data_IF_131679039730
#
_entry.id   IF_131679039730
#
_cell.length_a   1.000
_cell.length_b   1.000
_cell.length_c   1.000
_cell.angle_alpha   90.00
_cell.angle_beta   90.00
_cell.angle_gamma   90.00
#
_symmetry.space_group_name_H-M   'P 1'
#
loop_
_entity.id
_entity.type
_entity.pdbx_description
1 polymer ?
#
# COMPACT_ATOMS: atom_id res chain seq x y z
N UNK A 1 30.45 3.97 8.10
CA UNK A 1 29.50 4.28 9.10
C UNK A 1 29.35 2.78 9.92
N UNK A 2 28.37 3.05 10.86
CA UNK A 2 28.58 1.95 11.61
C UNK A 2 27.39 1.36 10.02
N UNK A 3 27.89 -0.33 10.31
CA UNK A 3 26.63 -1.45 9.48
C UNK A 3 25.21 -0.83 10.22
N UNK A 4 24.56 -0.24 9.02
CA UNK A 4 23.06 -0.24 9.03
C UNK A 4 22.49 -2.00 8.99
N UNK A 5 21.54 -2.05 10.39
CA UNK A 5 20.61 -3.02 10.15
C UNK A 5 19.18 -3.05 9.95
N UNK A 6 18.85 -3.73 8.72
CA UNK A 6 17.35 -3.74 8.06
C UNK A 6 16.86 -5.18 8.58
N UNK A 7 15.55 -4.83 9.03
CA UNK A 7 15.06 -6.38 9.38
C UNK A 7 14.06 -5.73 8.50
N UNK A 8 13.29 -7.63 7.82
CA UNK A 8 12.60 -7.55 7.08
C UNK A 8 11.45 -8.92 7.58
N UNK A 9 9.97 -7.96 7.93
CA UNK A 9 9.04 -8.57 8.56
C UNK A 9 8.36 -9.20 7.45
N UNK A 10 7.83 -10.39 7.45
CA UNK A 10 7.51 -11.11 5.94
C UNK A 10 8.61 -11.19 4.99
N UNK A 11 9.35 -11.60 5.31
CA UNK A 11 10.18 -11.55 3.77
C UNK A 11 9.60 -12.67 2.74
N UNK A 12 9.10 -13.91 3.13
CA UNK A 12 8.90 -14.57 2.12
C UNK A 12 7.95 -14.07 1.22
N UNK A 13 7.56 -12.60 1.10
CA UNK A 13 7.24 -11.80 -0.15
C UNK A 13 8.53 -11.81 -0.81
N UNK A 14 8.58 -13.10 -1.86
CA UNK A 14 10.13 -12.72 -2.86
C UNK A 14 10.05 -11.66 -3.44
N UNK A 15 8.69 -11.02 -4.34
CA UNK A 15 9.16 -10.20 -5.41
C UNK A 15 9.67 -8.68 -4.51
N UNK A 16 8.91 -8.43 -3.57
CA UNK A 16 9.25 -7.40 -2.61
C UNK A 16 10.62 -7.66 -1.76
N UNK A 17 11.18 -8.66 -1.34
CA UNK A 17 12.64 -8.75 -0.74
C UNK A 17 13.95 -8.69 -1.91
N UNK A 18 13.11 -9.10 -3.04
CA UNK A 18 14.49 -9.63 -4.15
C UNK A 18 14.35 -7.63 -4.17
N UNK A 19 13.29 -6.86 -4.67
CA UNK A 19 13.29 -5.82 -4.95
C UNK A 19 14.37 -4.73 -3.89
N UNK A 20 14.13 -4.90 -2.75
CA UNK A 20 14.74 -4.20 -1.79
C UNK A 20 16.47 -4.55 -1.88
N UNK A 21 17.05 -5.91 -2.13
CA UNK A 21 17.82 -6.23 -2.23
C UNK A 21 18.68 -5.76 -3.03
N UNK A 22 17.58 -5.66 -4.30
CA UNK A 22 18.07 -5.20 -5.94
C UNK A 22 18.57 -3.88 -5.48
N UNK A 23 17.56 -2.70 -4.52
CA UNK A 23 17.96 -1.11 -4.57
C UNK A 23 19.51 -0.83 -3.57
N UNK A 24 19.42 -2.29 -2.52
CA UNK A 24 20.78 -1.83 -1.49
C UNK A 24 21.68 -2.15 -2.65
N UNK A 25 21.70 -3.35 -3.59
CA UNK A 25 23.28 -3.05 -4.13
C UNK A 25 23.32 -2.57 -5.36
N UNK A 26 22.31 -1.52 -5.68
CA UNK A 26 22.61 -0.01 -6.31
C UNK A 26 23.14 1.18 -5.27
N UNK A 27 23.07 0.82 -4.29
CA UNK A 27 22.93 2.10 -3.25
C UNK A 27 24.47 2.35 -2.36
N UNK A 28 25.53 2.47 -3.14
CA UNK A 28 26.69 2.61 -2.52
C UNK A 28 26.87 2.90 -0.89
N UNK A 29 26.18 3.75 -0.68
CA UNK A 29 25.70 4.07 0.90
C UNK A 29 25.67 3.22 2.15
N UNK A 30 25.00 2.37 1.08
CA UNK A 30 24.31 1.02 2.43
C UNK A 30 24.74 -0.32 2.09
N UNK A 31 26.11 -0.30 0.89
CA UNK A 31 27.23 -1.23 0.71
C UNK A 31 27.50 -1.85 2.74
N UNK A 32 27.46 -3.22 2.66
CA UNK A 32 28.11 -3.88 4.16
C UNK A 32 26.45 -3.50 5.27
N UNK A 33 25.46 -3.32 4.55
CA UNK A 33 24.00 -3.90 5.56
C UNK A 33 24.18 -4.86 6.07
N UNK A 34 23.67 -4.70 6.92
CA UNK A 34 22.99 -6.60 7.19
C UNK A 34 21.28 -6.52 6.94
N UNK A 35 20.94 -7.29 6.44
CA UNK A 35 19.78 -7.42 6.14
C UNK A 35 19.62 -8.27 6.92
N UNK A 36 18.08 -8.60 7.88
CA UNK A 36 18.04 -9.91 8.71
C UNK A 36 16.04 -10.14 7.90
N UNK A 37 16.00 -11.73 7.18
CA UNK A 37 15.05 -12.01 6.72
C UNK A 37 14.44 -12.60 7.74
N UNK A 38 12.87 -11.98 8.14
CA UNK A 38 11.82 -13.13 8.81
C UNK A 38 10.89 -13.26 8.35
N UNK A 39 10.45 -14.76 8.32
CA UNK A 39 8.73 -15.17 7.73
C UNK A 39 8.87 -16.37 8.75
N UNK A 40 7.16 -16.84 9.14
CA UNK A 40 7.06 -17.54 9.10
C UNK A 40 7.16 -19.16 8.54
N UNK A 41 6.98 -18.81 7.63
CA UNK A 41 7.13 -19.93 6.42
C UNK A 41 8.72 -20.22 5.89
N UNK A 42 9.47 -21.65 6.20
CA UNK A 42 10.85 -21.75 6.09
C UNK A 42 11.05 -21.61 4.73
N UNK A 43 10.26 -22.60 4.15
CA UNK A 43 10.35 -22.82 2.11
C UNK A 43 10.52 -21.86 2.16
N UNK A 44 9.43 -21.03 1.98
CA UNK A 44 9.42 -19.42 0.80
C UNK A 44 10.50 -18.72 1.83
N UNK A 45 11.13 -18.71 2.67
CA UNK A 45 12.26 -17.94 3.52
C UNK A 45 13.84 -18.72 2.87
N UNK A 46 13.36 -19.78 2.84
CA UNK A 46 15.17 -20.13 2.08
C UNK A 46 15.38 -19.90 0.92
N UNK A 47 14.25 -20.14 0.11
CA UNK A 47 14.15 -20.13 -1.61
C UNK A 47 14.59 -18.44 -1.94
N UNK A 48 13.91 -17.17 -0.47
CA UNK A 48 13.80 -15.54 -0.55
C UNK A 48 15.74 -15.14 -0.68
N UNK A 49 15.66 -15.71 0.47
CA UNK A 49 17.57 -15.85 1.23
C UNK A 49 18.20 -16.54 -0.09
N UNK A 50 18.31 -17.49 -0.51
CA UNK A 50 19.04 -17.76 -1.57
C UNK A 50 19.07 -17.02 -2.89
N UNK A 51 17.70 -17.30 -3.38
CA UNK A 51 17.38 -15.83 -4.80
C UNK A 51 18.51 -14.38 -3.85
N UNK A 52 18.28 -13.68 -3.35
CA UNK A 52 18.61 -13.00 -2.53
C UNK A 52 20.44 -12.56 -2.61
N UNK A 53 20.78 -13.83 -1.93
CA UNK A 53 22.42 -13.70 -1.73
C UNK A 53 23.12 -14.20 -3.08
N UNK A 54 22.18 -15.16 -4.39
CA UNK A 54 22.74 -15.16 -5.52
C UNK A 54 22.90 -13.99 -6.06
N UNK A 55 21.76 -13.09 -6.25
CA UNK A 55 21.77 -11.61 -6.82
C UNK A 55 23.34 -10.92 -6.34
N UNK A 56 23.56 -10.57 -4.65
CA UNK A 56 24.60 -10.12 -4.15
C UNK A 56 25.58 -10.28 -4.96
N UNK A 57 26.00 -11.79 -4.95
CA UNK A 57 27.21 -12.04 -5.40
C UNK A 57 27.51 -12.27 -6.85
N UNK A 58 26.41 -12.30 -7.95
CA UNK A 58 26.26 -11.81 -9.15
C UNK A 58 26.52 -10.39 -9.62
N UNK A 59 26.16 -9.84 -8.58
CA UNK A 59 26.47 -8.12 -8.14
C UNK A 59 28.11 -7.37 -7.46
N UNK A 60 28.56 -8.66 -7.17
CA UNK A 60 29.46 -8.44 -6.31
C UNK A 60 29.69 -7.60 -5.52
N UNK A 61 28.45 -7.39 -4.62
CA UNK A 61 28.17 -6.33 -4.01
C UNK A 61 27.80 -7.03 -2.29
N UNK A 62 28.80 -6.58 -1.27
CA UNK A 62 29.21 -7.33 0.13
C UNK A 62 28.11 -6.98 1.04
N UNK A 63 27.12 -7.56 1.01
CA UNK A 63 26.05 -7.95 2.16
C UNK A 63 26.04 -9.08 3.23
N UNK A 64 25.63 -8.39 4.48
CA UNK A 64 25.26 -9.21 5.58
C UNK A 64 23.91 -10.27 5.20
N UNK A 65 23.92 -10.95 4.72
CA UNK A 65 22.49 -11.58 4.70
C UNK A 65 22.45 -12.43 5.85
N UNK A 66 21.09 -12.41 6.19
CA UNK A 66 20.91 -13.24 7.71
C UNK A 66 19.25 -13.98 7.38
N UNK A 67 18.64 -15.30 8.06
CA UNK A 67 17.01 -15.36 7.97
C UNK A 67 17.06 -16.07 9.13
N UNK A 68 16.09 -16.09 10.05
CA UNK A 68 15.70 -16.56 11.00
C UNK A 68 13.53 -16.80 10.94
N UNK A 69 13.20 -17.93 11.44
CA UNK A 69 12.17 -17.35 12.01
C UNK A 69 11.35 -17.05 13.29
N UNK A 70 12.19 -16.75 13.89
CA UNK A 70 11.89 -15.80 15.23
C UNK A 70 12.36 -14.58 15.08
N UNK A 71 10.87 -13.76 15.35
CA UNK A 71 10.63 -12.70 15.18
C UNK A 71 11.51 -11.44 16.49
N UNK A 72 11.57 -11.77 17.40
CA UNK A 72 12.92 -11.25 18.14
C UNK A 72 14.07 -10.90 17.70
N UNK A 73 14.76 -12.59 17.63
CA UNK A 73 16.03 -12.24 16.96
C UNK A 73 16.10 -11.73 15.52
N UNK A 74 15.14 -11.60 15.15
CA UNK A 74 15.45 -10.01 14.00
C UNK A 74 15.43 -8.97 14.33
N UNK A 75 14.50 -8.48 15.13
CA UNK A 75 14.68 -7.27 15.54
C UNK A 75 16.08 -6.80 16.47
N UNK A 76 16.87 -7.56 16.73
CA UNK A 76 17.72 -7.31 18.33
C UNK A 76 18.73 -6.42 17.24
N UNK A 77 19.25 -4.65 17.76
CA UNK A 77 20.03 -3.92 16.70
C UNK A 77 19.24 -3.35 15.48
N UNK A 78 18.45 -3.76 15.38
CA UNK A 78 17.77 -3.59 14.45
C UNK A 78 17.68 -1.74 14.23
N UNK A 79 17.96 -0.89 13.02
CA UNK A 79 18.01 0.39 12.97
C UNK A 79 16.58 0.65 11.57
N UNK A 80 16.31 -0.35 11.10
CA UNK A 80 14.65 0.20 10.32
C UNK A 80 14.32 -1.46 10.42
N UNK A 81 12.69 -1.59 10.53
CA UNK A 81 11.81 -2.65 10.76
C UNK A 81 11.09 -2.97 9.38
N UNK A 82 11.22 -3.19 8.38
CA UNK A 82 10.21 -3.09 6.66
C UNK A 82 9.10 -4.22 7.78
N UNK A 83 7.62 -3.64 7.68
CA UNK A 83 7.01 -4.98 7.71
C UNK A 83 5.97 -4.65 6.23
N UNK A 84 6.27 -6.19 5.74
CA UNK A 84 5.23 -6.22 4.26
C UNK A 84 4.67 -7.93 4.66
N UNK A 85 4.32 -8.19 5.97
CA UNK A 85 3.48 -9.18 6.46
C UNK A 85 1.98 -9.50 6.35
N UNK A 86 1.76 -10.12 5.50
CA UNK A 86 -0.08 -10.51 5.03
C UNK A 86 -0.53 -11.65 6.05
N UNK A 87 -0.74 -11.41 6.97
CA UNK A 87 -1.11 -12.49 8.23
C UNK A 87 -2.49 -13.42 8.15
N UNK A 88 -3.03 -13.07 7.48
CA UNK A 88 -4.49 -14.24 7.09
C UNK A 88 -4.16 -14.83 5.36
N UNK A 89 -3.59 -13.90 4.89
CA UNK A 89 -3.20 -14.85 3.45
C UNK A 89 -4.11 -14.44 2.50
N UNK A 90 -4.04 -14.49 0.76
CA UNK A 90 -4.67 -14.80 0.06
C UNK A 90 -6.11 -15.29 0.42
N UNK A 91 -5.86 -16.43 0.36
CA UNK A 91 -7.38 -17.61 0.50
C UNK A 91 -8.37 -17.05 1.50
N UNK A 92 -7.69 -16.73 2.66
CA UNK A 92 -8.80 -16.29 3.78
C UNK A 92 -9.77 -15.18 3.23
N UNK A 93 -9.02 -14.44 2.20
CA UNK A 93 -9.10 -13.12 1.72
C UNK A 93 -10.25 -13.49 0.54
N UNK A 94 -10.31 -14.43 -0.38
CA UNK A 94 -10.95 -14.82 -1.54
C UNK A 94 -12.24 -15.28 -1.32
N UNK A 95 -12.27 -16.40 0.17
CA UNK A 95 -13.24 -16.81 0.43
C UNK A 95 -14.16 -15.65 1.28
N UNK A 96 -13.72 -14.82 2.09
CA UNK A 96 -14.53 -13.90 2.25
C UNK A 96 -15.07 -13.08 1.35
N UNK A 97 -14.41 -12.56 0.04
CA UNK A 97 -15.54 -11.94 -0.81
C UNK A 97 -16.18 -13.26 -1.52
N UNK A 98 -16.08 -14.37 -1.69
CA UNK A 98 -17.05 -15.24 -2.17
C UNK A 98 -18.65 -14.99 -1.36
N UNK A 99 -18.08 -15.01 -0.12
CA UNK A 99 -19.27 -14.89 1.09
C UNK A 99 -20.05 -13.36 0.93
N UNK A 100 -19.24 -12.34 0.62
CA UNK A 100 -19.75 -10.94 0.46
C UNK A 100 -20.32 -10.99 -0.66
N UNK A 101 -19.71 -11.47 -1.91
CA UNK A 101 -20.52 -11.51 -3.20
C UNK A 101 -22.34 -12.28 -2.91
N UNK A 102 -21.78 -13.27 -2.12
CA UNK A 102 -23.17 -14.29 -1.94
C UNK A 102 -23.93 -13.30 -1.51
N UNK A 103 -23.77 -12.32 -0.29
CA UNK A 103 -24.81 -11.78 0.16
C UNK A 103 -24.79 -10.00 -0.37
N UNK A 104 -24.72 -9.52 -1.52
CA UNK A 104 -25.14 -8.93 -2.17
C UNK A 104 -23.45 -7.65 -2.21
N UNK A 105 -22.66 -8.09 -1.63
CA UNK A 105 -21.96 -6.93 -1.71
C UNK A 105 -20.87 -6.76 -3.20
N UNK A 106 -20.63 -5.82 -3.87
CA UNK A 106 -20.12 -6.02 -5.20
C UNK A 106 -18.55 -5.22 -4.85
N UNK A 107 -17.56 -5.91 -5.39
CA UNK A 107 -16.09 -5.81 -5.81
C UNK A 107 -16.32 -4.17 -6.70
N UNK A 108 -15.71 -3.23 -6.11
CA UNK A 108 -15.94 -1.90 -6.74
C UNK A 108 -16.72 -1.32 -5.76
N UNK A 109 -16.09 0.02 -4.92
CA UNK A 109 -17.15 0.66 -4.14
C UNK A 109 -17.65 0.23 -2.91
N UNK A 110 -17.20 -1.04 -2.58
CA UNK A 110 -17.21 -1.84 -1.00
C UNK A 110 -15.71 -1.63 -0.79
N UNK A 111 -15.51 -0.37 0.08
CA UNK A 111 -14.13 -0.12 0.34
C UNK A 111 -13.91 -0.76 1.15
N UNK A 112 -14.24 -1.07 2.76
CA UNK A 112 -14.20 -1.55 4.06
C UNK A 112 -14.11 -3.50 4.13
N UNK A 113 -14.93 -3.89 2.72
CA UNK A 113 -15.58 -5.07 2.80
C UNK A 113 -14.93 -5.96 1.45
N UNK A 114 -15.12 -5.47 0.21
CA UNK A 114 -14.44 -6.06 -0.92
C UNK A 114 -12.82 -5.60 -1.59
N UNK A 115 -12.10 -5.51 -0.84
CA UNK A 115 -10.46 -5.57 -1.18
C UNK A 115 -9.52 -6.34 0.12
N UNK A 116 -8.41 -5.67 -0.50
CA UNK A 116 -7.67 -6.54 0.80
C UNK A 116 -7.03 -5.59 1.19
N UNK A 117 -8.46 -4.94 2.04
CA UNK A 117 -8.01 -4.10 3.55
C UNK A 117 -9.70 -4.44 3.95
N UNK A 118 -10.32 -5.69 3.66
CA UNK A 118 -11.36 -6.14 4.25
C UNK A 118 -11.18 -6.74 5.64
N UNK A 119 -11.91 -6.11 7.07
CA UNK A 119 -12.24 -6.28 8.45
C UNK A 119 -12.03 -7.84 8.83
N UNK A 120 -12.29 -8.80 7.77
CA UNK A 120 -11.47 -10.14 8.53
C UNK A 120 -9.69 -10.39 8.29
N UNK A 121 -9.57 -9.60 6.97
CA UNK A 121 -8.10 -9.58 7.30
C UNK A 121 -7.85 -8.68 8.37
N UNK A 122 -8.38 -7.48 8.19
CA UNK A 122 -7.78 -6.42 8.89
C UNK A 122 -8.02 -6.45 10.46
N UNK A 123 -8.59 -7.28 11.06
CA UNK A 123 -8.49 -7.94 12.31
C UNK A 123 -6.89 -8.52 12.74
N UNK A 124 -6.45 -9.51 12.14
CA UNK A 124 -5.54 -10.43 12.08
C UNK A 124 -4.47 -9.22 11.94
N UNK A 125 -4.18 -7.89 11.13
CA UNK A 125 -3.24 -7.31 10.52
C UNK A 125 -3.02 -6.77 11.75
N UNK A 126 -4.34 -5.52 12.54
CA UNK A 126 -4.17 -4.97 13.79
C UNK A 126 -3.36 -5.29 14.97
N UNK A 127 -3.92 -7.12 14.43
CA UNK A 127 -2.90 -7.79 16.33
C UNK A 127 -1.88 -7.59 15.97
N UNK A 128 -1.36 -8.30 14.69
CA UNK A 128 0.08 -8.38 14.44
C UNK A 128 0.58 -6.79 14.32
N UNK A 129 0.46 -5.97 14.25
CA UNK A 129 0.41 -4.43 14.13
C UNK A 129 1.11 -3.86 15.27
N UNK A 130 -0.06 -4.25 16.00
CA UNK A 130 0.51 -3.79 17.53
C UNK A 130 1.63 -4.75 18.29
N UNK A 131 1.36 -5.96 18.40
CA UNK A 131 2.40 -6.84 19.13
C UNK A 131 3.91 -6.57 18.16
N UNK A 132 3.88 -6.30 17.09
CA UNK A 132 4.76 -5.78 16.38
C UNK A 132 5.70 -5.06 16.63
N UNK A 133 5.07 -3.78 16.78
CA UNK A 133 5.37 -2.14 17.12
C UNK A 133 5.99 -2.15 19.04
N UNK A 134 4.93 -3.15 19.50
CA UNK A 134 5.45 -3.64 21.03
C UNK A 134 6.65 -4.31 21.56
N UNK A 135 7.29 -4.86 20.31
CA UNK A 135 8.70 -5.97 20.37
C UNK A 135 9.69 -5.23 19.77
N UNK A 136 9.20 -4.19 18.70
CA UNK A 136 9.82 -2.66 18.48
C UNK A 136 10.54 -2.11 19.69
N UNK A 137 8.79 -1.50 20.39
CA UNK A 137 9.84 -0.82 21.71
C UNK A 137 10.75 -1.19 22.53
N UNK A 138 10.28 -2.92 22.99
CA UNK A 138 11.03 -3.38 23.97
C UNK A 138 12.46 -3.73 23.47
N UNK A 139 12.28 -4.12 22.25
CA UNK A 139 14.09 -4.74 21.70
C UNK A 139 15.43 -3.64 20.85
N UNK A 140 14.31 -2.97 19.83
CA UNK A 140 15.17 -1.53 19.24
C UNK A 140 14.58 -0.48 19.51
N UNK A 141 14.28 0.53 20.21
CA UNK A 141 12.90 1.13 20.35
C UNK A 141 13.24 2.43 19.37
N UNK A 142 15.10 2.63 19.31
CA UNK A 142 15.33 3.70 17.91
C UNK A 142 15.17 3.13 16.51
N UNK A 143 14.69 2.28 16.67
CA UNK A 143 14.28 1.65 14.99
C UNK A 143 12.62 2.36 13.77
N UNK A 144 13.09 2.50 12.94
CA UNK A 144 11.90 3.44 12.39
C UNK A 144 11.53 1.99 11.76
N UNK A 145 9.97 1.69 12.12
CA UNK A 145 9.13 0.71 12.32
C UNK A 145 8.37 1.64 10.18
N UNK A 146 8.83 0.75 9.27
CA UNK A 146 8.21 0.88 7.84
C UNK A 146 7.14 0.26 7.53
N UNK A 147 5.93 0.62 7.74
CA UNK A 147 4.49 -0.22 7.57
C UNK A 147 4.36 -0.46 6.08
N UNK A 148 4.79 -1.13 5.22
CA UNK A 148 4.45 -1.63 4.10
C UNK A 148 2.99 -2.40 3.59
N UNK A 149 2.40 -3.43 4.89
CA UNK A 149 1.34 -4.37 4.71
C UNK A 149 0.20 -3.72 4.96
N UNK A 150 -0.82 -4.05 3.71
CA UNK A 150 -2.26 -3.74 4.36
C UNK A 150 -2.92 -3.66 5.34
N UNK A 151 -3.37 -2.84 6.28
CA UNK A 151 -3.99 -1.69 5.73
C UNK A 151 -3.21 -0.52 6.33
N UNK A 152 -3.06 0.07 5.14
CA UNK A 152 -1.45 1.23 5.34
C UNK A 152 -2.52 2.35 6.48
N UNK A 153 -3.25 2.86 5.76
CA UNK A 153 -4.92 4.09 6.50
C UNK A 153 -5.17 3.61 7.94
N UNK A 154 -5.59 2.25 8.42
CA UNK A 154 -6.33 1.91 9.51
C UNK A 154 -4.62 1.43 10.33
N UNK A 155 -3.69 0.59 10.11
CA UNK A 155 -2.67 0.49 10.61
C UNK A 155 -1.85 1.61 11.38
N UNK A 156 -1.63 2.53 10.57
CA UNK A 156 -1.04 3.64 10.56
C UNK A 156 -1.43 4.58 11.70
N UNK A 157 -3.18 4.57 11.37
CA UNK A 157 -4.20 5.63 12.35
C UNK A 157 -3.95 4.96 13.88
N UNK A 158 -4.12 3.41 13.80
CA UNK A 158 -3.97 2.62 14.98
C UNK A 158 -2.74 2.65 15.64
N UNK A 159 -2.11 2.03 15.16
CA UNK A 159 -0.57 2.13 15.77
C UNK A 159 0.42 3.59 16.06
N UNK A 160 0.10 4.77 15.30
CA UNK A 160 0.63 5.85 15.93
C UNK A 160 -0.17 6.22 16.81
N UNK A 161 -1.62 6.15 16.76
CA UNK A 161 -2.72 6.90 18.24
C UNK A 161 -2.24 6.19 19.68
N UNK A 162 -1.81 4.78 19.51
CA UNK A 162 -1.69 4.44 20.59
C UNK A 162 -0.19 3.69 21.18
N UNK A 163 0.71 4.44 20.15
CA UNK A 163 2.20 3.86 20.23
C UNK A 163 2.83 5.08 19.87
N UNK A 164 2.52 6.34 20.30
CA UNK A 164 3.32 8.29 19.95
C UNK A 164 4.85 8.23 20.12
N UNK A 165 5.01 7.04 21.24
CA UNK A 165 6.71 7.16 21.31
C UNK A 165 7.35 6.11 20.09
N UNK A 166 6.70 5.42 19.07
CA UNK A 166 7.17 4.63 17.96
C UNK A 166 7.72 5.57 16.91
N UNK A 167 8.52 5.24 16.46
CA UNK A 167 8.89 6.00 15.24
C UNK A 167 8.64 5.21 13.50
N UNK A 168 7.19 5.45 13.14
CA UNK A 168 6.62 5.04 12.38
C UNK A 168 6.23 5.95 11.06
N UNK A 169 6.41 4.94 10.09
CA UNK A 169 5.84 5.89 8.87
C UNK A 169 5.09 4.10 7.77
N UNK A 170 3.92 5.18 7.30
CA UNK A 170 3.27 4.00 6.17
C UNK A 170 4.07 4.32 4.96
N UNK A 171 4.32 3.44 4.16
CA UNK A 171 4.96 3.41 2.76
C UNK A 171 3.42 2.56 1.89
N UNK A 172 3.72 3.22 0.43
CA UNK A 172 3.04 3.00 -0.43
C UNK A 172 3.35 3.09 -2.04
N UNK A 173 3.27 2.45 -2.49
CA UNK A 173 3.64 3.06 -4.26
C UNK A 173 2.69 3.44 -4.90
N UNK A 174 1.59 4.23 -4.45
CA UNK A 174 0.44 4.57 -5.39
C UNK A 174 1.16 5.77 -6.24
N UNK A 175 1.38 7.00 -5.60
CA UNK A 175 2.02 8.48 -5.91
C UNK A 175 3.31 7.53 -7.04
N UNK A 176 4.23 6.84 -7.51
CA UNK A 176 4.48 6.16 -8.77
C UNK A 176 3.72 6.36 -9.96
N UNK A 177 2.47 6.07 -9.79
CA UNK A 177 1.45 6.96 -11.11
C UNK A 177 1.68 8.34 -11.48
N UNK A 178 1.85 9.13 -10.54
CA UNK A 178 2.35 10.24 -11.35
C UNK A 178 3.48 10.49 -12.49
N UNK A 179 4.50 9.37 -12.30
CA UNK A 179 5.37 9.04 -13.34
C UNK A 179 4.49 8.48 -14.82
N UNK A 180 3.72 7.88 -14.76
CA UNK A 180 2.63 7.15 -15.95
C UNK A 180 2.09 8.22 -16.05
N UNK A 181 1.27 8.83 -15.54
CA UNK A 181 0.65 10.34 -16.17
C UNK A 181 1.80 11.36 -17.05
N UNK A 182 3.57 11.61 -16.12
CA UNK A 182 4.33 12.54 -16.86
C UNK A 182 4.59 11.70 -18.37
N UNK A 183 4.72 10.34 -18.05
CA UNK A 183 5.57 9.77 -19.57
C UNK A 183 4.06 9.85 -20.73
N UNK A 184 3.07 9.69 -20.50
CA UNK A 184 1.91 9.83 -21.13
C UNK A 184 1.61 11.25 -21.78
N UNK A 185 2.03 11.93 -20.90
CA UNK A 185 1.93 13.51 -21.64
C UNK A 185 3.85 13.90 -22.50
N UNK A 186 4.52 13.06 -22.32
CA UNK A 186 5.71 12.88 -23.11
C UNK A 186 6.62 14.00 -21.96
N UNK A 187 6.23 13.71 -21.00
CA UNK A 187 7.22 14.52 -20.13
C UNK A 187 7.85 13.88 -19.33
N UNK A 188 9.13 13.90 -18.77
CA UNK A 188 10.46 13.42 -18.47
C UNK A 188 10.56 13.41 -16.85
N UNK A 189 10.40 11.98 -16.51
CA UNK A 189 10.46 12.14 -14.77
C UNK A 189 11.56 12.87 -14.08
N UNK A 190 12.49 13.30 -14.83
CA UNK A 190 13.50 13.86 -14.04
C UNK A 190 13.41 15.77 -13.78
N UNK A 191 12.02 16.19 -14.57
CA UNK A 191 12.00 17.26 -15.08
C UNK A 191 10.50 17.85 -14.42
N UNK A 192 10.09 17.23 -13.59
CA UNK A 192 8.56 16.97 -12.93
C UNK A 192 8.41 17.63 -11.78
N UNK A 193 7.77 18.21 -11.16
CA UNK A 193 7.99 18.08 -9.58
C UNK A 193 6.59 18.28 -9.71
N UNK A 194 6.02 17.75 -8.26
CA UNK A 194 4.59 17.22 -7.83
C UNK A 194 4.34 17.66 -6.55
N UNK A 195 3.04 17.89 -6.12
CA UNK A 195 2.25 17.39 -4.54
C UNK A 195 1.17 16.33 -5.08
N UNK A 196 1.14 15.51 -4.28
CA UNK A 196 0.25 14.39 -3.63
C UNK A 196 -0.40 14.69 -2.82
N UNK A 197 -2.06 14.53 -2.53
CA UNK A 197 -2.78 14.68 -1.12
C UNK A 197 -3.53 13.97 -0.96
N UNK A 198 -3.78 13.29 0.22
CA UNK A 198 -4.97 12.70 0.72
C UNK A 198 -4.69 11.57 1.69
N UNK A 199 -5.20 10.99 1.89
CA UNK A 199 -5.39 9.87 2.54
C UNK A 199 -4.91 8.50 2.06
N UNK A 200 -4.12 6.84 2.24
CA UNK A 200 -4.10 6.04 1.69
C UNK A 200 -5.05 5.61 0.47
N UNK A 201 -4.65 5.12 -0.73
CA UNK A 201 -5.49 4.52 -1.61
C UNK A 201 -6.77 6.00 -2.24
N UNK A 202 -6.12 6.74 -1.86
CA UNK A 202 -7.16 8.11 -1.88
C UNK A 202 -5.89 9.28 -2.00
N UNK A 203 -5.53 9.62 -3.11
CA UNK A 203 -4.43 10.30 -3.65
C UNK A 203 -4.45 10.80 -4.68
N UNK A 204 -4.79 12.62 -4.49
CA UNK A 204 -5.08 13.16 -5.51
C UNK A 204 -3.70 14.38 -5.63
N UNK A 205 -3.36 14.85 -7.04
CA UNK A 205 -2.40 14.98 -7.86
C UNK A 205 -3.01 17.05 -7.45
N UNK A 206 -2.45 17.30 -6.53
CA UNK A 206 -2.74 18.98 -6.68
C UNK A 206 -1.97 19.81 -7.06
N UNK A 207 -0.52 19.41 -7.49
CA UNK A 207 0.74 20.35 -8.21
C UNK A 207 0.77 19.53 -8.97
N UNK A 208 1.47 20.16 -10.26
CA UNK A 208 1.88 19.47 -11.34
C UNK A 208 2.62 20.31 -12.20
N UNK A 209 4.24 20.06 -12.15
CA UNK A 209 4.97 21.31 -12.97
C UNK A 209 6.07 20.40 -13.88
N UNK A 210 6.02 20.59 -14.73
CA UNK A 210 6.99 20.58 -16.08
C UNK A 210 7.95 21.47 -16.07
N UNK A 211 9.60 21.38 -15.49
CA UNK A 211 10.77 22.49 -15.57
C UNK A 211 10.25 23.73 -15.13
N UNK A 212 9.55 24.13 -14.28
CA UNK A 212 8.87 24.87 -13.66
C UNK A 212 7.60 25.42 -13.66
N UNK A 213 6.88 25.02 -14.84
CA UNK A 213 5.91 25.89 -15.71
C UNK A 213 4.63 24.76 -15.46
N UNK A 214 3.42 24.87 -15.08
CA UNK A 214 2.34 24.38 -14.92
C UNK A 214 1.84 23.16 -15.70
N UNK A 215 1.34 21.84 -15.75
CA UNK A 215 1.40 21.03 -16.59
C UNK A 215 0.32 20.37 -16.68
N UNK A 216 -0.64 21.01 -15.83
CA UNK A 216 -2.15 20.61 -16.22
C UNK A 216 -2.98 21.53 -17.45
N UNK A 217 -2.26 22.34 -17.95
CA UNK A 217 -2.96 23.02 -19.32
C UNK A 217 -2.33 21.52 -20.28
N UNK A 218 -1.26 21.15 -20.28
CA UNK A 218 -0.93 20.06 -21.02
C UNK A 218 -1.73 18.66 -21.09
N UNK A 219 -2.32 18.42 -19.89
CA UNK A 219 -3.34 17.34 -19.79
C UNK A 219 -4.62 17.60 -19.78
N UNK A 220 -4.90 19.03 -19.89
CA UNK A 220 -6.84 19.74 -20.68
C UNK A 220 -6.60 19.25 -22.06
N UNK A 221 -5.54 19.59 -22.64
CA UNK A 221 -5.20 19.35 -23.79
C UNK A 221 -5.01 18.07 -24.36
N UNK A 222 -4.19 17.41 -23.89
CA UNK A 222 -4.62 15.89 -24.30
C UNK A 222 -6.25 15.21 -24.45
N UNK A 223 -6.62 15.44 -23.35
CA UNK A 223 -8.10 15.78 -22.88
C UNK A 223 -8.79 15.80 -24.18
N UNK A 224 -8.60 17.09 -24.14
CA UNK A 224 -9.73 17.37 -25.77
C UNK A 224 -8.64 17.06 -27.21
N UNK A 225 -8.02 17.13 -27.21
CA UNK A 225 -7.36 16.49 -28.68
C UNK A 225 -7.37 14.91 -28.71
N UNK A 226 -6.95 14.25 -27.81
CA UNK A 226 -6.81 12.95 -28.04
C UNK A 226 -6.98 12.31 -26.99
N UNK A 227 -8.05 12.31 -26.32
CA UNK A 227 -9.07 11.32 -25.17
C UNK A 227 -9.97 10.12 -26.18
N UNK A 228 -10.78 10.84 -26.60
CA UNK A 228 -11.91 10.25 -27.64
C UNK A 228 -10.97 9.20 -28.80
N UNK A 229 -10.03 9.63 -29.34
CA UNK A 229 -9.28 8.05 -29.89
C UNK A 229 -8.33 7.34 -29.32
N UNK A 230 -7.75 7.46 -27.91
CA UNK A 230 -7.34 7.09 -27.26
C UNK A 230 -8.29 5.97 -26.42
N UNK A 231 -9.31 6.30 -26.21
CA UNK A 231 -10.37 5.44 -26.02
C UNK A 231 -10.92 4.34 -26.95
N UNK A 232 -11.58 4.71 -28.26
CA UNK A 232 -11.48 4.33 -29.60
C UNK A 232 -10.32 3.32 -29.99
N UNK A 233 -9.22 3.61 -29.91
CA UNK A 233 -7.87 2.55 -29.80
C UNK A 233 -8.44 1.01 -29.64
N UNK A 234 -8.74 1.13 -28.33
CA UNK A 234 -8.81 -0.17 -27.45
C UNK A 234 -7.30 -0.07 -26.44
N UNK A 235 -7.53 -1.36 -25.98
CA UNK A 235 -6.52 -1.67 -24.79
C UNK A 235 -6.21 -1.38 -23.16
N UNK A 236 -4.90 -0.82 -23.00
CA UNK A 236 -5.36 -0.46 -22.13
C UNK A 236 -5.22 1.08 -21.81
N UNK A 237 -6.22 1.71 -21.18
CA UNK A 237 -6.23 3.23 -21.17
C UNK A 237 -5.66 3.59 -19.73
N UNK A 238 -4.56 2.88 -18.83
CA UNK A 238 -4.29 3.42 -18.11
C UNK A 238 -2.48 4.44 -18.49
N UNK A 239 -2.79 5.88 -17.76
CA UNK A 239 -3.29 6.27 -16.70
C UNK A 239 -4.67 6.95 -16.61
N UNK A 240 -5.04 7.36 -18.35
CA UNK A 240 -5.84 8.03 -18.50
C UNK A 240 -7.47 7.33 -18.80
N UNK A 241 -7.50 6.92 -17.77
CA UNK A 241 -9.38 5.73 -18.05
C UNK A 241 -10.30 6.75 -18.28
N UNK A 242 -11.38 6.39 -18.84
CA UNK A 242 -12.64 7.31 -18.68
C UNK A 242 -13.09 8.04 -17.31
N UNK A 243 -12.88 6.56 -16.56
CA UNK A 243 -13.40 7.10 -15.57
C UNK A 243 -12.52 8.27 -14.86
N UNK A 244 -11.70 8.17 -14.65
CA UNK A 244 -10.30 9.19 -14.43
C UNK A 244 -10.33 10.59 -14.86
N UNK A 245 -10.42 10.47 -16.15
CA UNK A 245 -11.36 11.94 -16.67
C UNK A 245 -12.06 12.77 -16.21
N UNK A 246 -13.36 11.66 -15.93
CA UNK A 246 -14.74 12.36 -15.79
C UNK A 246 -14.40 12.72 -14.03
N UNK A 247 -13.89 12.10 -13.13
CA UNK A 247 -13.14 12.59 -11.60
C UNK A 247 -12.65 13.93 -12.01
N UNK A 248 -11.50 13.76 -12.94
CA UNK A 248 -10.43 15.26 -13.04
C UNK A 248 -11.85 16.49 -13.65
N UNK A 249 -12.49 16.12 -14.51
CA UNK A 249 -13.78 17.20 -14.91
C UNK A 249 -14.42 17.80 -13.78
N UNK A 250 -14.99 16.68 -12.98
CA UNK A 250 -15.73 16.99 -11.91
C UNK A 250 -14.98 18.06 -10.82
N UNK A 251 -14.00 17.32 -10.31
CA UNK A 251 -13.61 18.30 -8.80
C UNK A 251 -11.80 18.80 -9.38
N UNK A 252 -11.75 19.24 -10.41
CA UNK A 252 -10.73 19.77 -10.98
C UNK A 252 -9.04 19.51 -10.39
N UNK A 253 -9.17 17.98 -9.82
CA UNK A 253 -7.96 18.04 -9.29
C UNK A 253 -7.86 16.19 -9.66
N UNK A 254 -6.50 15.77 -9.95
CA UNK A 254 -6.51 14.47 -11.05
C UNK A 254 -5.95 13.09 -10.00
N UNK A 255 -6.89 12.27 -9.86
CA UNK A 255 -6.97 10.92 -8.66
C UNK A 255 -5.44 10.17 -9.17
N UNK A 256 -4.73 9.87 -8.16
CA UNK A 256 -3.50 8.98 -8.02
C UNK A 256 -3.64 7.78 -7.87
N UNK A 257 -2.75 7.02 -8.56
CA UNK A 257 -2.82 5.85 -8.32
C UNK A 257 -3.82 4.41 -8.02
N UNK A 258 -4.72 3.78 -6.78
CA UNK A 258 -5.26 3.21 -6.62
C UNK A 258 -6.68 3.89 -6.22
N UNK A 259 -6.38 5.30 -5.88
CA UNK A 259 -7.76 5.95 -5.68
C UNK A 259 -8.91 5.51 -6.73
N UNK A 260 -8.60 5.98 -7.78
CA UNK A 260 -9.60 5.62 -8.88
C UNK A 260 -9.18 4.17 -10.28
N UNK A 261 -8.05 3.65 -9.57
CA UNK A 261 -7.43 2.39 -9.77
C UNK A 261 -8.88 0.99 -9.95
N UNK A 262 -8.78 -0.03 -10.73
CA UNK A 262 -9.24 -0.74 -10.43
C UNK A 262 -8.72 -2.05 -9.41
N UNK A 263 -8.09 -1.90 -8.95
CA UNK A 263 -6.82 -2.99 -8.21
C UNK A 263 -7.50 -3.07 -6.61
N UNK A 264 -7.43 -1.50 -6.40
CA UNK A 264 -7.37 -1.51 -4.79
C UNK A 264 -8.50 -0.82 -4.09
N UNK A 265 -8.66 0.51 -4.42
CA UNK A 265 -9.26 1.51 -4.04
C UNK A 265 -10.98 1.43 -4.65
N UNK A 266 -10.79 1.38 -6.09
CA UNK A 266 -12.24 1.42 -7.09
C UNK A 266 -13.01 2.90 -6.83
N UNK A 267 -12.46 3.71 -6.52
CA UNK A 267 -13.53 4.92 -5.84
C UNK A 267 -13.81 5.72 -7.13
N UNK A 268 -14.89 6.38 -7.58
CA UNK A 268 -16.01 5.85 -6.40
C UNK A 268 -16.90 4.59 -6.86
N UNK A 269 -17.97 4.21 -5.91
CA UNK A 269 -18.55 2.93 -6.10
C UNK A 269 -20.34 3.39 -7.29
N UNK A 270 -20.25 4.85 -7.75
CA UNK A 270 -21.37 4.79 -8.80
C UNK A 270 -20.49 4.77 -10.47
N UNK A 271 -19.41 3.93 -10.50
CA UNK A 271 -18.38 3.93 -11.96
C UNK A 271 -18.67 2.10 -11.71
N UNK A 272 -19.78 1.49 -10.38
CA UNK A 272 -19.68 0.10 -10.20
C UNK A 272 -20.80 -0.52 -10.13
N UNK A 273 -21.74 0.14 -10.17
CA UNK A 273 -22.79 -0.13 -10.27
C UNK A 273 -23.78 -1.46 -10.42
N UNK A 274 -23.37 -1.92 -11.36
CA UNK A 274 -23.36 -3.01 -12.14
C UNK A 274 -22.31 -3.10 -13.46
N UNK A 275 -22.39 -4.52 -14.14
CA UNK A 275 -21.28 -4.17 -15.07
C UNK A 275 -21.78 -3.50 -16.39
N UNK A 276 -22.86 -3.51 -16.69
CA UNK A 276 -22.80 -2.27 -17.89
C UNK A 276 -22.42 -1.05 -17.44
N UNK A 277 -22.51 -0.60 -16.18
CA UNK A 277 -21.67 0.79 -15.87
C UNK A 277 -20.16 0.36 -15.89
N UNK A 278 -19.76 -0.55 -15.17
CA UNK A 278 -18.81 -1.09 -15.37
C UNK A 278 -17.84 -0.64 -16.94
N UNK A 279 -18.38 -1.52 -17.69
CA UNK A 279 -18.45 -1.57 -19.40
C UNK A 279 -18.16 -0.06 -20.11
N UNK A 280 -19.00 0.91 -19.42
CA UNK A 280 -19.26 2.17 -20.04
C UNK A 280 -17.77 2.67 -19.39
N UNK A 281 -17.18 2.69 -18.36
CA UNK A 281 -16.17 3.48 -17.77
C UNK A 281 -14.78 2.55 -17.91
N UNK A 282 -14.69 1.55 -18.52
CA UNK A 282 -13.56 0.82 -18.87
C UNK A 282 -13.35 -0.19 -17.69
N UNK A 283 -13.80 -0.15 -16.60
CA UNK A 283 -13.81 -0.61 -15.26
C UNK A 283 -13.90 -2.63 -15.44
N UNK A 284 -12.86 -3.44 -14.74
CA UNK A 284 -13.39 -4.88 -14.53
C UNK A 284 -12.12 -4.89 -13.57
N UNK A 285 -12.79 -4.41 -11.63
CA UNK A 285 -11.80 -4.93 -10.58
C UNK A 285 -11.58 -6.56 -11.07
N UNK A 286 -13.00 -6.86 -10.98
CA UNK A 286 -12.47 -8.83 -10.35
C UNK A 286 -11.35 -9.12 -11.81
N UNK A 287 -11.72 -9.04 -12.84
CA UNK A 287 -10.58 -9.27 -13.68
C UNK A 287 -9.53 -8.48 -13.68
N UNK A 288 -8.97 -7.86 -12.68
CA UNK A 288 -7.55 -7.23 -12.52
C UNK A 288 -7.65 -7.90 -11.36
N UNK A 289 -7.87 -8.72 -10.37
CA UNK A 289 -7.71 -9.54 -9.08
C UNK A 289 -7.13 -10.70 -9.58
N UNK A 290 -7.84 -11.29 -10.81
CA UNK A 290 -7.86 -12.62 -11.47
C UNK A 290 -6.29 -12.55 -12.11
N UNK A 291 -6.08 -11.15 -12.98
CA UNK A 291 -4.93 -10.99 -13.10
C UNK A 291 -3.52 -10.78 -12.26
N UNK A 292 -3.79 -9.99 -10.82
CA UNK A 292 -3.28 -10.58 -10.09
C UNK A 292 -2.55 -11.59 -9.13
N UNK A 293 -3.15 -12.32 -9.21
CA UNK A 293 -3.17 -13.88 -8.27
C UNK A 293 -2.15 -14.71 -9.52
N UNK A 294 -3.18 -14.38 -11.19
CA UNK A 294 -2.13 -14.81 -12.00
C UNK A 294 -0.57 -14.66 -12.44
N UNK A 295 -0.20 -13.38 -11.92
CA UNK A 295 0.59 -12.78 -11.76
C UNK A 295 1.64 -13.78 -11.09
N UNK A 296 1.15 -13.27 -9.92
CA UNK A 296 1.78 -13.81 -8.33
C UNK A 296 2.11 -15.60 -8.75
N UNK A 297 1.15 -16.31 -9.18
CA UNK A 297 1.53 -17.64 -9.11
C UNK A 297 3.08 -17.86 -10.50
N UNK A 298 2.86 -17.35 -11.76
CA UNK A 298 4.02 -17.22 -12.68
C UNK A 298 5.29 -16.60 -12.19
N UNK A 299 4.58 -15.47 -10.82
CA UNK A 299 6.31 -14.93 -10.56
C UNK A 299 6.69 -15.93 -9.72
N UNK A 300 6.05 -16.90 -8.65
CA UNK A 300 6.73 -17.52 -8.30
C UNK A 300 7.50 -18.92 -8.82
N UNK A 301 6.86 -19.35 -9.81
CA UNK A 301 7.24 -20.31 -10.64
C UNK A 301 8.71 -19.71 -11.31
N UNK A 302 8.72 -18.76 -11.65
CA UNK A 302 10.27 -17.69 -12.52
C UNK A 302 11.35 -17.63 -11.38
N UNK A 303 10.73 -17.41 -10.03
CA UNK A 303 11.66 -17.56 -9.39
C UNK A 303 12.18 -18.87 -8.38
N UNK A 304 11.50 -19.50 -8.41
CA UNK A 304 11.68 -21.15 -8.47
C UNK A 304 12.59 -21.71 -9.19
N UNK A 305 12.37 -21.18 -10.67
CA UNK A 305 13.70 -21.80 -11.81
C UNK A 305 14.91 -21.17 -11.69
N UNK A 306 14.83 -19.88 -11.26
CA UNK A 306 15.94 -19.04 -10.91
C UNK A 306 16.85 -19.52 -9.90
N UNK A 307 16.17 -20.44 -8.88
CA UNK A 307 17.11 -20.72 -7.61
C UNK A 307 17.26 -22.05 -7.91
N UNK A 308 16.33 -23.04 -8.55
CA UNK A 308 16.85 -24.24 -8.61
C UNK A 308 18.45 -24.57 -10.24
N UNK A 309 18.01 -23.82 -10.98
CA UNK A 309 18.83 -23.59 -11.96
C UNK A 309 20.06 -22.73 -12.15
N UNK A 310 20.93 -23.10 -11.54
CA UNK A 310 22.57 -22.23 -11.61
C UNK A 310 23.03 -21.57 -12.72
N UNK A 311 22.54 -22.36 -13.62
CA UNK A 311 22.92 -21.50 -15.12
C UNK A 311 22.06 -19.70 -15.60
N UNK A 312 20.42 -20.13 -14.70
CA UNK A 312 20.10 -18.45 -14.39
C UNK A 312 20.51 -17.57 -13.82
N UNK A 313 20.95 -16.90 -14.36
CA UNK A 313 20.94 -15.44 -13.70
C UNK A 313 20.02 -14.79 -12.93
N UNK A 314 19.80 -14.65 -11.59
CA UNK A 314 19.20 -13.64 -11.01
C UNK A 314 19.20 -12.05 -12.06
N UNK A 315 20.01 -11.74 -12.18
CA UNK A 315 20.64 -10.25 -12.68
C UNK A 315 19.63 -10.52 -14.15
N UNK A 316 19.47 -11.20 -15.32
CA UNK A 316 19.04 -11.46 -16.27
C UNK A 316 17.25 -11.42 -16.00
N UNK A 317 17.01 -11.92 -14.70
CA UNK A 317 15.32 -11.94 -14.31
C UNK A 317 15.04 -10.58 -13.73
N UNK A 318 15.92 -10.23 -12.90
CA UNK A 318 16.04 -8.42 -12.04
C UNK A 318 17.09 -7.99 -12.83
N UNK A 319 17.06 -7.05 -14.15
CA UNK A 319 18.14 -6.61 -13.93
C UNK A 319 18.77 -5.23 -13.30
N UNK A 320 19.75 -5.03 -12.97
CA UNK A 320 20.32 -4.24 -11.85
C UNK A 320 19.89 -2.34 -12.09
N UNK A 321 18.63 -2.04 -11.82
CA UNK A 321 17.99 -1.20 -12.20
C UNK A 321 17.29 -0.83 -11.23
N UNK A 322 17.07 0.39 -10.20
CA UNK A 322 16.32 0.93 -9.05
C UNK A 322 14.97 0.79 -9.33
N UNK A 323 13.82 -0.22 -8.57
CA UNK A 323 12.72 0.43 -8.37
C UNK A 323 12.61 1.46 -8.23
N UNK A 324 11.44 1.73 -8.04
CA UNK A 324 10.72 2.86 -8.31
C UNK A 324 9.70 3.10 -6.33
N UNK A 325 10.30 2.10 -5.89
CA UNK A 325 9.77 1.28 -4.12
C UNK A 325 10.61 2.67 -3.43
N UNK A 326 9.94 2.98 -2.26
CA UNK A 326 10.30 3.90 -1.39
C UNK A 326 11.19 3.35 -0.20
N UNK A 327 10.86 2.51 0.06
CA UNK A 327 11.76 1.65 1.27
C UNK A 327 13.26 2.00 1.41
N UNK A 328 14.30 1.66 0.56
CA UNK A 328 15.47 1.55 0.33
C UNK A 328 16.13 3.14 -0.30
N UNK A 329 15.66 3.99 -0.96
CA UNK A 329 15.92 5.58 -0.88
C UNK A 329 15.31 6.24 0.54
N UNK A 330 14.42 5.78 0.98
CA UNK A 330 14.12 6.42 2.50
C UNK A 330 14.98 6.10 3.54
N UNK A 331 15.11 4.87 3.82
CA UNK A 331 16.07 4.49 4.48
C UNK A 331 17.69 4.71 4.29
N UNK A 332 17.54 5.23 3.36
CA UNK A 332 19.56 5.71 2.82
C UNK A 332 19.21 6.91 3.47
N UNK A 333 18.00 7.92 2.89
CA UNK A 333 18.16 8.83 3.33
C UNK A 333 18.10 9.41 4.91
N UNK A 334 17.83 8.77 5.46
CA UNK A 334 17.59 8.37 6.80
C UNK A 334 18.97 8.44 8.16
N UNK A 335 19.45 7.45 6.96
CA UNK A 335 20.67 6.37 8.00
C UNK A 335 21.86 7.76 7.52
N UNK A 336 22.03 8.14 6.29
CA UNK A 336 23.05 9.01 5.50
C UNK A 336 23.41 10.18 5.32
N UNK A 337 22.25 10.71 5.80
CA UNK A 337 21.24 12.10 5.67
C UNK A 337 21.66 12.74 4.68
N UNK A 338 20.94 12.18 3.81
CA UNK A 338 20.91 12.62 2.27
C UNK A 338 19.46 13.40 2.20
N UNK A 339 18.98 14.25 2.18
CA UNK A 339 17.31 15.20 2.21
C UNK A 339 16.67 15.11 0.81
N UNK A 340 15.76 14.37 1.28
CA UNK A 340 15.17 13.96 -0.35
C UNK A 340 13.39 14.11 -0.15
N UNK A 341 12.78 14.43 -0.41
CA UNK A 341 11.18 14.39 -0.71
C UNK A 341 10.46 13.04 -1.03
N UNK A 342 10.00 12.45 -0.05
CA UNK A 342 9.07 11.40 -0.52
C UNK A 342 7.48 11.56 -0.09
N UNK A 343 6.84 10.86 -0.55
CA UNK A 343 5.03 10.43 -0.34
C UNK A 343 4.91 9.40 1.12
N UNK A 344 4.82 10.08 1.79
CA UNK A 344 4.78 9.38 3.17
C UNK A 344 3.34 9.18 4.30
N UNK A 345 2.78 8.06 4.50
CA UNK A 345 1.99 7.91 5.27
C UNK A 345 2.19 8.60 6.54
N UNK A 346 1.62 9.03 7.40
CA UNK A 346 1.42 9.91 8.79
C UNK A 346 0.57 10.12 9.98
N UNK A 347 0.29 10.92 11.16
CA UNK A 347 -0.94 11.67 11.22
C UNK A 347 -0.82 12.38 10.93
N UNK A 348 -1.78 13.37 10.53
CA UNK A 348 -2.33 14.80 10.25
C UNK A 348 -1.97 15.76 11.09
N UNK A 349 -1.22 15.42 12.81
CA UNK A 349 -1.02 16.24 13.61
C UNK A 349 -0.51 17.63 13.35
N UNK A 350 0.23 17.95 12.33
CA UNK A 350 0.07 19.29 11.70
C UNK A 350 -0.75 20.35 10.92
N UNK A 351 -1.92 19.80 10.68
CA UNK A 351 -3.07 19.87 9.98
C UNK A 351 -2.15 19.64 8.35
N UNK A 352 -1.70 18.88 8.06
CA UNK A 352 -1.00 18.89 6.57
C UNK A 352 -2.22 18.61 5.58
N UNK A 353 -3.22 18.31 5.51
CA UNK A 353 -3.77 18.07 5.05
C UNK A 353 -5.38 18.59 5.87
N UNK A 354 -5.59 20.06 5.32
CA UNK A 354 -6.70 21.13 5.92
C UNK A 354 -8.30 19.98 5.52
N UNK A 355 -8.77 19.83 6.75
CA UNK A 355 -10.40 18.86 6.86
C UNK A 355 -10.75 17.57 7.33
N UNK A 356 -8.93 16.77 7.24
CA UNK A 356 -9.28 15.63 7.49
C UNK A 356 -8.85 15.64 8.90
N UNK A 357 -9.22 14.76 9.93
CA UNK A 357 -8.58 14.72 11.70
C UNK A 357 -7.49 14.46 11.81
N UNK A 358 -7.21 15.45 12.38
CA UNK A 358 -5.19 15.88 13.23
C UNK A 358 -5.06 14.41 13.92
N UNK A 359 -5.40 13.60 14.23
CA UNK A 359 -4.68 12.06 15.20
C UNK A 359 -5.57 10.95 13.55
N UNK A 360 -5.63 11.56 12.66
CA UNK A 360 -6.20 10.45 11.32
C UNK A 360 -5.29 10.60 10.14
N UNK A 361 -4.85 8.87 9.92
CA UNK A 361 -4.01 9.29 8.91
C UNK A 361 -3.94 9.59 7.72
N UNK A 362 -2.95 10.90 6.77
CA UNK A 362 -2.99 11.12 5.80
C UNK A 362 -1.51 11.03 4.84
N UNK A 363 -1.33 11.07 3.60
CA UNK A 363 -0.58 10.78 3.18
C UNK A 363 -0.19 11.90 1.64
N UNK A 364 0.98 12.29 2.38
CA UNK A 364 1.68 13.23 1.89
C UNK A 364 2.73 13.66 1.64
N UNK A 365 3.22 15.02 0.66
CA UNK A 365 4.90 14.39 0.60
C UNK A 365 6.02 15.09 1.99
N UNK A 366 6.83 14.53 2.03
CA UNK A 366 7.50 15.07 3.61
C UNK A 366 9.18 15.01 3.15
N UNK A 367 9.59 15.89 3.97
CA UNK A 367 11.63 15.84 3.74
C UNK A 367 11.64 15.31 4.56
N UNK A 368 12.25 13.88 4.40
CA UNK A 368 13.40 12.96 5.10
C UNK A 368 14.84 13.30 4.46
N UNK A 369 15.69 12.78 6.07
CA UNK A 369 16.89 12.97 6.21
C UNK A 369 17.12 12.43 7.51
N UNK A 370 18.47 12.70 8.10
CA UNK A 370 18.69 12.01 9.25
C UNK A 370 17.92 12.84 10.42
N UNK A 371 17.75 13.70 10.36
CA UNK A 371 16.37 14.67 11.19
C UNK A 371 15.29 14.15 11.31
N UNK A 372 14.60 13.01 10.73
CA UNK A 372 13.43 12.26 10.53
C UNK A 372 12.67 12.86 9.55
N UNK A 373 11.23 12.65 10.02
CA UNK A 373 10.26 13.06 9.00
C UNK A 373 9.83 14.17 8.84
N UNK A 374 9.45 14.46 7.71
CA UNK A 374 9.45 15.95 7.97
C UNK A 374 8.20 16.56 7.08
N UNK A 375 6.59 16.27 7.59
CA UNK A 375 5.52 16.38 6.33
C UNK A 375 5.46 17.60 6.36
N UNK A 376 5.14 18.01 4.85
CA UNK A 376 4.99 19.13 3.84
C UNK A 376 3.63 19.41 4.01
N UNK A 377 3.08 20.83 4.42
CA UNK A 377 1.55 21.29 4.68
C UNK A 377 1.15 21.20 3.06
N UNK A 378 0.20 20.96 2.89
CA UNK A 378 -0.28 21.57 0.96
C UNK A 378 -1.31 22.82 1.44
N UNK A 379 -2.18 22.73 0.33
CA UNK A 379 -3.54 23.84 0.30
C UNK A 379 -4.56 23.15 0.81
N UNK A 380 -4.91 21.65 1.05
CA UNK A 380 -6.08 21.26 1.17
C UNK A 380 -6.69 20.29 -0.04
N UNK A 381 -7.69 19.70 0.01
CA UNK A 381 -8.41 19.42 -1.06
C UNK A 381 -9.52 19.97 -0.96
N UNK A 382 -9.69 19.95 -2.93
CA UNK A 382 -11.61 20.49 -3.02
C UNK A 382 -12.91 19.82 -2.11
N UNK A 383 -12.93 20.57 -1.46
CA UNK A 383 -14.52 20.42 -0.34
C UNK A 383 -15.31 19.21 -0.62
N UNK A 384 -15.65 19.25 -1.86
CA UNK A 384 -16.24 17.83 -2.57
C UNK A 384 -15.59 16.53 -1.99
N UNK A 385 -13.99 16.58 -2.43
CA UNK A 385 -13.08 15.55 -2.16
C UNK A 385 -13.11 15.36 -0.60
N UNK A 386 -12.65 16.55 0.40
CA UNK A 386 -12.92 16.18 1.59
C UNK A 386 -13.62 15.58 1.97
N UNK A 387 -15.44 15.99 1.71
CA UNK A 387 -16.27 15.61 2.51
C UNK A 387 -16.92 13.53 1.85
N UNK A 388 -16.35 13.25 0.64
CA UNK A 388 -16.41 11.54 0.68
C UNK A 388 -15.18 11.26 1.52
N UNK A 389 -13.45 11.84 1.27
CA UNK A 389 -12.69 11.10 2.24
C UNK A 389 -13.27 10.78 3.84
N UNK A 390 -13.79 11.98 4.27
CA UNK A 390 -14.60 11.87 5.56
C UNK A 390 -15.89 10.72 5.72
N UNK A 391 -16.54 10.46 4.69
CA UNK A 391 -17.43 9.59 4.30
C UNK A 391 -17.48 7.59 3.66
N UNK A 392 -16.01 8.09 3.15
CA UNK A 392 -15.97 6.83 2.45
C UNK A 392 -14.38 6.20 3.06
N UNK A 393 -13.74 6.58 3.85
CA UNK A 393 -12.52 6.34 4.44
C UNK A 393 -12.26 6.53 5.65
N UNK A 394 -12.76 8.11 6.70
CA UNK A 394 -12.87 8.02 7.80
C UNK A 394 -13.70 7.49 8.82
N UNK A 395 -14.73 7.71 8.57
CA UNK A 395 -16.08 6.97 9.10
C UNK A 395 -16.06 5.62 8.91
N UNK A 396 -15.83 4.72 8.12
CA UNK A 396 -15.65 3.65 7.92
C UNK A 396 -14.45 3.05 9.33
N UNK A 397 -13.14 3.75 9.07
CA UNK A 397 -12.40 2.98 9.93
C UNK A 397 -12.31 3.75 11.16
N UNK A 398 -13.10 4.78 11.50
CA UNK A 398 -12.55 4.49 13.04
C UNK A 398 -14.31 3.89 13.56
N UNK A 399 -15.30 3.46 12.94
CA UNK A 399 -16.02 2.27 13.43
C UNK A 399 -14.96 1.24 13.10
N UNK A 400 -14.49 0.75 12.69
CA UNK A 400 -13.02 -0.39 12.60
C UNK A 400 -12.17 -0.44 14.06
N UNK A 401 -11.87 0.52 13.85
CA UNK A 401 -11.06 0.92 15.08
C UNK A 401 -11.49 0.99 16.21
N UNK A 402 -12.65 1.12 16.36
CA UNK A 402 -13.85 1.36 17.52
C UNK A 402 -14.52 -0.05 17.92
N UNK A 403 -14.80 -1.24 16.61
CA UNK A 403 -15.10 -2.40 17.10
C UNK A 403 -13.72 -2.88 17.53
N UNK A 404 -12.85 -2.78 16.65
CA UNK A 404 -11.81 -3.62 17.18
C UNK A 404 -11.01 -3.57 18.54
N UNK A 405 -10.62 -2.34 19.38
CA UNK A 405 -10.77 -2.02 20.59
C UNK A 405 -11.53 -2.14 21.50
N UNK A 406 -12.32 -2.23 21.09
CA UNK A 406 -13.95 -2.92 22.57
C UNK A 406 -14.07 -4.08 21.95
N UNK A 407 -13.87 -4.95 20.98
CA UNK A 407 -14.70 -6.28 20.99
C UNK A 407 -15.50 -6.33 20.54
N UNK A 408 -16.55 -4.92 20.11
CA UNK A 408 -17.61 -5.00 19.83
C UNK A 408 -18.36 -5.30 18.55
N UNK A 409 -19.01 -6.37 18.70
CA UNK A 409 -19.74 -6.73 17.38
C UNK A 409 -20.97 -6.09 17.01
N UNK A 410 -21.73 -5.02 17.62
CA UNK A 410 -22.60 -4.13 17.13
C UNK A 410 -21.42 -3.32 16.35
N UNK A 411 -20.69 -2.12 16.58
CA UNK A 411 -19.84 -1.76 15.95
C UNK A 411 -19.33 -1.87 15.09
N UNK A 412 -18.98 -3.59 14.76
CA UNK A 412 -18.50 -4.02 13.88
C UNK A 412 -19.57 -4.09 12.63
N UNK A 413 -20.88 -4.32 13.10
CA UNK A 413 -22.22 -4.46 12.34
C UNK A 413 -22.42 -3.01 11.90
N UNK A 414 -22.40 -1.86 12.49
CA UNK A 414 -21.98 -0.47 12.08
C UNK A 414 -20.82 -0.52 10.84
N UNK A 415 -19.98 -0.73 11.07
CA UNK A 415 -18.69 -0.66 9.64
C UNK A 415 -19.37 -1.72 8.46
N UNK A 416 -19.73 -2.64 8.52
CA UNK A 416 -20.82 -3.40 7.47
C UNK A 416 -22.09 -2.27 6.99
N UNK A 417 -23.22 -1.71 7.77
CA UNK A 417 -24.13 -0.96 7.57
C UNK A 417 -23.03 0.37 6.86
N UNK A 418 -22.44 0.92 7.08
CA UNK A 418 -21.73 2.17 6.21
C UNK A 418 -21.42 2.15 4.57
N UNK A 419 -21.22 0.70 4.41
CA UNK A 419 -21.17 0.10 3.09
C UNK A 419 -22.32 0.25 1.94
N UNK A 420 -22.08 0.67 0.91
CA UNK A 420 -23.19 1.19 -0.08
C UNK A 420 -24.24 -0.27 -0.75
N UNK A 421 -23.85 -1.14 -0.57
CA UNK A 421 -24.33 -2.26 -1.02
C UNK A 421 -24.56 -3.01 0.74
N UNK A 422 -24.84 -2.12 1.31
CA UNK A 422 -25.74 -2.67 2.70
C UNK A 422 -27.32 -1.86 2.40
N UNK A 423 -27.93 -3.13 1.77
CA UNK A 423 -29.73 -3.06 2.18
C UNK A 423 -30.34 -2.90 2.97
N UNK A 424 -30.10 -3.84 4.55
CA UNK A 424 -30.56 -3.87 5.50
C UNK A 424 -29.64 -4.39 6.55
N UNK A 425 -30.36 -3.78 7.60
CA UNK A 425 -29.63 -4.67 8.95
C UNK A 425 -29.40 -6.16 8.92
N UNK A 426 -30.87 -6.90 7.86
CA UNK A 426 -30.31 -8.50 8.00
C UNK A 426 -29.58 -9.21 7.74
N UNK A 427 -29.48 -8.37 6.23
CA UNK A 427 -28.29 -8.63 4.53
C UNK A 427 -27.14 -8.20 5.76
N UNK A 428 -26.81 -7.52 6.70
CA UNK A 428 -25.29 -6.72 6.91
C UNK A 428 -25.23 -8.28 8.08
N UNK A 429 -25.97 -8.59 8.83
CA UNK A 429 -25.80 -9.15 10.23
C UNK A 429 -25.38 -10.51 9.62
N UNK A 430 -26.16 -11.11 8.42
CA UNK A 430 -26.29 -12.73 8.06
C UNK A 430 -24.62 -12.59 7.60
N UNK A 431 -24.02 -11.56 6.90
CA UNK A 431 -23.35 -11.95 5.98
C UNK A 431 -21.91 -11.78 7.43
N UNK A 432 -22.34 -10.66 7.95
CA UNK A 432 -21.03 -11.02 9.47
C UNK A 432 -21.03 -12.12 10.00
N UNK A 433 -22.17 -12.46 9.96
CA UNK A 433 -22.23 -14.00 10.67
C UNK A 433 -22.00 -15.37 10.07
N UNK A 434 -21.91 -15.52 9.52
CA UNK A 434 -20.98 -16.25 7.98
C UNK A 434 -19.54 -16.11 8.20
N UNK A 435 -18.97 -14.92 7.87
CA UNK A 435 -18.04 -14.28 8.08
C UNK A 435 -17.16 -14.98 9.47
N UNK A 436 -18.27 -14.46 10.46
CA UNK A 436 -17.83 -15.10 11.78
C UNK A 436 -17.53 -16.57 12.22
N UNK A 437 -18.43 -17.20 11.25
CA UNK A 437 -18.33 -18.75 11.75
C UNK A 437 -17.32 -19.62 11.06
N UNK A 438 -16.54 -18.92 10.16
CA UNK A 438 -15.68 -19.21 9.72
C UNK A 438 -14.56 -20.56 10.32
N UNK A 439 -14.27 -21.33 10.04
CA UNK A 439 -13.15 -22.06 11.58
C UNK A 439 -12.68 -21.58 11.82
N UNK A 440 -11.51 -20.81 10.53
CA UNK A 440 -10.30 -20.02 10.97
C UNK A 440 -10.48 -18.53 11.57
N UNK A 441 -11.72 -18.46 11.85
CA UNK A 441 -12.07 -16.97 12.55
C UNK A 441 -12.63 -17.28 13.78
N UNK A 442 -11.90 -18.13 14.77
CA UNK A 442 -12.72 -18.48 16.10
C UNK A 442 -11.88 -17.29 16.91
N UNK A 443 -10.77 -16.87 16.81
CA UNK A 443 -9.96 -16.32 17.50
C UNK A 443 -10.84 -14.44 17.44
N UNK A 444 -11.03 -14.32 16.41
CA UNK A 444 -12.32 -13.06 15.87
C UNK A 444 -13.67 -12.91 16.42
N UNK A 445 -14.42 -14.23 16.02
CA UNK A 445 -15.60 -14.35 16.51
C UNK A 445 -15.54 -14.31 18.27
N UNK A 446 -14.57 -14.84 18.89
CA UNK A 446 -14.07 -14.36 20.16
C UNK A 446 -13.99 -13.38 21.01
N UNK A 447 -13.25 -12.78 20.27
CA UNK A 447 -13.08 -10.82 19.95
C UNK A 447 -14.24 -10.08 20.04
N UNK A 448 -14.77 -10.12 19.38
CA UNK A 448 -16.38 -9.44 18.60
C UNK A 448 -17.56 -10.30 19.43
N UNK A 449 -17.73 -9.81 20.65
CA UNK A 449 -19.10 -10.69 21.59
C UNK A 449 -19.99 -9.53 21.41
#
# INVERSE_FOLDING_TARGET
MKPIKISIIGAGSSTFAIGMVRDICLTPSLEGSTIHFMDINQERLDNVHALCTKYAEERGVKLDLKKTLDRRECLEGADFVINTALTAGYGRMREGWEIAMKHGYKLGGSYHILYDEAFWINYYQLKFFESLTEDILDICPDAWHLMLANPVITGVTHVMRKYPQAKVVGLCHGYVDTYNVAKALGLEKKDITYQVTGVNHHLWLTDFYYKGEDAFPLLDKWIEEKSEAFWAAGGENWPFTPKRIDLYKKHGVFAIGDTASWSSASWPWWYHTDEAEERRWSENPMGVWNRFFDNLSDSMGQLQRAIEDPSVKVTELFPPVLTDELMIPLIESIACDIPRVFVVNTLNSGNYVPGIPTDFQVEVSALCSKRGIQPISNKGLPKPIVAHILRDRVAPIELELEAFNKGSRDMLLELVLTDKWSGSAAQANAFLDEILALPYHRDMAEHYR
#
